data_IF_305177235168
#
_entry.id   IF_305177235168
#
_cell.length_a   1.000
_cell.length_b   1.000
_cell.length_c   1.000
_cell.angle_alpha   90.00
_cell.angle_beta   90.00
_cell.angle_gamma   90.00
#
_symmetry.space_group_name_H-M   'P 1'
#
loop_
_entity.id
_entity.type
_entity.pdbx_description
1 polymer ?
#
# COMPACT_ATOMS: atom_id res chain seq x y z
N UNK A 1 28.18 -19.04 32.44
CA UNK A 1 26.47 -18.18 32.96
C UNK A 1 26.11 -18.78 31.87
N UNK A 2 25.81 -19.69 32.43
CA UNK A 2 24.05 -20.13 32.84
C UNK A 2 22.77 -19.03 32.57
N UNK A 3 22.17 -19.70 31.31
CA UNK A 3 20.87 -19.15 31.37
C UNK A 3 20.21 -20.38 31.21
N UNK A 4 18.92 -20.63 32.18
CA UNK A 4 18.82 -21.98 32.17
C UNK A 4 16.94 -21.92 31.73
N UNK A 5 17.10 -23.29 31.16
CA UNK A 5 16.19 -24.53 31.06
C UNK A 5 14.20 -23.88 30.92
N UNK A 6 14.08 -24.25 29.80
CA UNK A 6 12.53 -24.79 29.70
C UNK A 6 11.41 -24.15 30.44
N UNK A 7 10.18 -24.21 29.52
CA UNK A 7 9.08 -24.55 29.62
C UNK A 7 8.64 -25.05 28.42
N UNK A 8 8.30 -26.18 28.20
CA UNK A 8 8.03 -26.63 26.85
C UNK A 8 5.78 -26.75 27.33
N UNK A 9 5.14 -26.22 26.68
CA UNK A 9 3.77 -25.39 26.57
C UNK A 9 2.92 -26.27 25.90
N UNK A 10 2.88 -27.49 25.15
CA UNK A 10 1.61 -27.67 24.27
C UNK A 10 0.09 -27.66 24.90
N UNK A 11 -0.58 -26.42 24.49
CA UNK A 11 -1.59 -26.44 23.98
C UNK A 11 -2.25 -25.23 23.89
N UNK A 12 -1.94 -24.83 22.33
CA UNK A 12 -3.68 -24.30 21.92
C UNK A 12 -2.99 -24.15 20.08
N UNK A 13 -3.75 -24.92 19.37
CA UNK A 13 -3.83 -24.80 17.93
C UNK A 13 -4.24 -23.69 17.85
N UNK A 14 -3.36 -22.64 17.50
CA UNK A 14 -3.89 -21.18 16.72
C UNK A 14 -3.73 -22.02 15.41
N UNK A 15 -4.39 -21.84 14.33
CA UNK A 15 -4.29 -21.56 13.24
C UNK A 15 -3.96 -20.06 13.38
N UNK A 16 -2.94 -19.37 13.32
CA UNK A 16 -2.39 -18.41 12.47
C UNK A 16 -2.77 -18.62 11.32
N UNK A 17 -3.72 -18.63 10.80
CA UNK A 17 -4.37 -18.10 9.33
C UNK A 17 -2.88 -16.38 9.48
N UNK A 18 -2.31 -17.27 8.16
CA UNK A 18 -1.26 -16.59 7.79
C UNK A 18 -1.63 -15.19 7.10
N UNK A 19 -2.34 -14.43 7.79
CA UNK A 19 -3.19 -13.08 7.62
C UNK A 19 -1.73 -12.49 7.05
N UNK A 20 -1.72 -12.63 5.47
CA UNK A 20 -0.49 -11.75 4.39
C UNK A 20 -0.85 -10.40 4.89
N UNK A 21 -0.32 -9.88 5.70
CA UNK A 21 -0.47 -8.32 6.20
C UNK A 21 0.86 -8.01 4.70
N UNK A 22 0.01 -7.42 3.95
CA UNK A 22 0.32 -6.77 3.06
C UNK A 22 0.96 -5.41 3.33
N UNK A 23 2.12 -4.90 3.39
CA UNK A 23 2.58 -3.70 3.71
C UNK A 23 2.48 -2.68 2.98
N UNK A 24 2.70 -1.49 2.95
CA UNK A 24 2.97 -0.47 1.99
C UNK A 24 3.51 -0.12 0.96
N UNK A 25 4.53 -0.81 1.13
CA UNK A 25 5.64 -1.01 0.03
C UNK A 25 4.85 -2.13 -0.72
N UNK A 26 4.55 -3.29 -0.60
CA UNK A 26 3.85 -4.23 -1.38
C UNK A 26 2.64 -3.87 -2.24
N UNK A 27 1.82 -2.80 -1.37
CA UNK A 27 0.78 -2.05 -2.40
C UNK A 27 0.98 -1.13 -2.82
N UNK A 28 2.09 -0.04 -2.89
CA UNK A 28 2.59 0.83 -3.50
C UNK A 28 3.68 -0.09 -4.89
N UNK A 29 4.02 -1.53 -4.83
CA UNK A 29 4.49 -2.24 -5.82
C UNK A 29 3.52 -2.46 -6.31
N UNK A 30 2.13 -2.46 -6.47
CA UNK A 30 1.33 -2.69 -7.31
C UNK A 30 0.69 -1.83 -8.26
N UNK A 31 1.66 -0.35 -8.00
CA UNK A 31 1.50 0.84 -9.32
C UNK A 31 1.94 0.38 -10.85
N UNK A 32 1.01 0.35 -11.29
CA UNK A 32 1.83 0.02 -12.89
C UNK A 32 2.68 0.69 -13.44
N UNK A 33 4.13 0.23 -13.87
CA UNK A 33 5.17 0.94 -13.76
C UNK A 33 5.13 1.95 -14.85
N UNK A 34 4.23 1.91 -16.01
CA UNK A 34 3.91 3.17 -16.53
C UNK A 34 3.67 4.62 -15.58
N UNK A 35 3.51 4.60 -15.03
CA UNK A 35 2.39 5.47 -13.62
C UNK A 35 3.34 6.06 -12.73
N UNK A 36 4.82 5.38 -12.13
CA UNK A 36 5.46 5.11 -11.47
C UNK A 36 6.58 6.75 -11.57
N UNK A 37 7.25 6.75 -12.95
CA UNK A 37 8.04 7.71 -12.65
C UNK A 37 6.92 9.30 -13.20
N UNK A 38 5.84 9.14 -13.18
CA UNK A 38 4.73 10.09 -13.86
C UNK A 38 4.88 10.93 -12.14
N UNK A 39 4.58 9.50 -11.07
CA UNK A 39 3.84 9.90 -9.89
C UNK A 39 5.10 10.60 -8.73
N UNK A 40 6.63 10.42 -9.47
CA UNK A 40 7.62 10.68 -8.40
C UNK A 40 7.59 12.07 -8.79
N UNK A 41 7.47 13.06 -10.08
CA UNK A 41 7.68 13.81 -10.49
C UNK A 41 6.05 14.63 -9.42
N UNK A 42 5.11 14.09 -9.10
CA UNK A 42 3.85 14.95 -8.20
C UNK A 42 4.49 15.17 -6.85
N UNK A 43 5.29 13.89 -6.17
CA UNK A 43 5.95 13.40 -4.77
C UNK A 43 6.66 14.43 -4.37
N UNK A 44 7.85 14.78 -5.66
CA UNK A 44 8.62 15.59 -5.51
C UNK A 44 8.20 17.23 -5.26
N UNK A 45 7.28 17.74 -6.37
CA UNK A 45 6.38 19.01 -5.97
C UNK A 45 5.87 19.42 -4.49
N UNK A 46 5.31 18.53 -3.70
CA UNK A 46 5.37 18.58 -2.44
C UNK A 46 6.35 17.88 -1.73
N UNK A 47 7.26 17.81 -1.93
CA UNK A 47 8.66 17.37 -1.30
C UNK A 47 8.30 15.93 -0.59
N UNK A 48 7.25 15.24 -0.54
CA UNK A 48 7.69 13.94 -0.69
C UNK A 48 8.44 12.77 -0.96
N UNK A 49 8.98 12.06 -0.46
CA UNK A 49 9.92 10.58 -0.83
C UNK A 49 9.00 10.06 -1.40
N UNK A 50 9.71 8.64 -1.71
CA UNK A 50 8.71 7.71 -2.77
C UNK A 50 7.94 6.60 -1.62
N UNK A 51 8.64 6.93 -0.74
CA UNK A 51 8.09 5.81 0.71
C UNK A 51 7.50 6.98 1.95
N UNK A 52 7.28 7.94 1.49
CA UNK A 52 6.37 8.80 2.62
C UNK A 52 5.03 8.82 2.09
N UNK A 53 4.48 7.82 2.46
CA UNK A 53 3.29 7.47 1.78
C UNK A 53 1.92 8.21 2.63
N UNK A 54 2.07 8.29 3.89
CA UNK A 54 1.55 9.73 4.73
C UNK A 54 1.46 11.13 3.63
N UNK A 55 2.90 11.23 3.78
CA UNK A 55 2.90 12.71 3.07
C UNK A 55 2.04 12.51 1.43
N UNK A 56 2.08 12.16 0.71
CA UNK A 56 1.65 11.21 -0.50
C UNK A 56 0.30 10.99 -0.37
N UNK A 57 -0.49 10.59 0.16
CA UNK A 57 -1.94 9.94 0.34
C UNK A 57 -2.39 11.87 1.48
N UNK A 58 -1.77 12.56 2.06
CA UNK A 58 -2.32 13.59 2.40
C UNK A 58 -2.20 14.48 0.83
N UNK A 59 -1.71 14.43 -0.07
CA UNK A 59 -1.18 15.33 -0.94
C UNK A 59 -1.45 14.84 -2.38
N UNK A 60 -2.56 13.66 -2.16
CA UNK A 60 -3.23 12.78 -3.60
C UNK A 60 -3.30 13.34 -4.82
N UNK A 61 -4.27 13.98 -4.13
CA UNK A 61 -5.37 15.04 -5.58
C UNK A 61 -4.68 15.68 -6.19
N UNK A 62 -3.29 16.68 -5.77
CA UNK A 62 -2.66 17.26 -6.10
C UNK A 62 -1.42 16.41 -7.33
N UNK A 63 -1.14 16.07 -6.20
CA UNK A 63 0.43 14.70 -6.89
C UNK A 63 -0.58 14.42 -7.90
N UNK A 64 -2.30 13.71 -8.33
CA UNK A 64 -2.19 13.24 -9.34
C UNK A 64 -2.64 14.60 -10.21
N UNK A 65 -3.34 15.43 -10.14
CA UNK A 65 -3.50 16.77 -10.99
C UNK A 65 -2.18 16.88 -12.06
N UNK A 66 -0.68 16.61 -11.08
CA UNK A 66 0.25 17.09 -11.63
C UNK A 66 0.89 15.86 -12.80
N UNK A 67 0.74 14.70 -12.15
CA UNK A 67 0.93 13.37 -12.34
C UNK A 67 0.21 12.87 -13.80
N UNK A 68 -1.44 13.22 -13.90
CA UNK A 68 -2.21 12.96 -14.81
C UNK A 68 -1.78 13.34 -16.39
N UNK A 69 -1.20 14.44 -16.78
CA UNK A 69 -0.95 14.34 -18.08
C UNK A 69 0.00 13.37 -18.68
N UNK A 70 0.95 12.85 -17.68
CA UNK A 70 2.58 12.26 -17.79
C UNK A 70 1.04 11.07 -18.24
N UNK A 71 1.34 10.50 -16.96
CA UNK A 71 0.21 8.99 -17.04
C UNK A 71 -0.72 9.15 -18.21
N UNK A 72 -1.73 9.53 -18.38
CA UNK A 72 -2.09 9.62 -19.83
C UNK A 72 -1.75 9.59 -21.23
N UNK A 73 0.07 9.91 -21.15
CA UNK A 73 0.79 9.09 -22.11
C UNK A 73 1.22 8.35 -22.02
N UNK A 74 1.84 7.74 -20.78
CA UNK A 74 2.99 6.66 -20.68
C UNK A 74 1.45 5.42 -20.05
N UNK A 75 0.71 5.31 -19.57
CA UNK A 75 -0.53 4.49 -19.10
C UNK A 75 -1.45 4.51 -20.66
N UNK A 76 -1.95 3.08 -21.42
CA UNK A 76 -2.46 3.40 -22.43
C UNK A 76 -3.59 2.75 -22.85
N UNK A 77 -3.82 1.75 -21.40
CA UNK A 77 -4.80 0.73 -21.14
C UNK A 77 -5.17 1.17 -20.20
N UNK A 78 -6.76 1.12 -19.92
CA UNK A 78 -7.79 0.47 -19.02
C UNK A 78 -7.33 0.33 -17.93
N UNK A 79 -7.14 -0.84 -18.29
CA UNK A 79 -6.61 -1.64 -16.61
C UNK A 79 -5.52 -0.90 -16.29
N UNK A 80 -4.60 -0.22 -16.81
CA UNK A 80 -3.01 0.29 -16.22
C UNK A 80 -4.03 1.39 -15.05
N UNK A 81 -5.16 1.97 -15.73
CA UNK A 81 -5.69 3.21 -14.97
C UNK A 81 -6.40 2.57 -13.58
N UNK A 82 -7.20 1.75 -14.11
CA UNK A 82 -7.77 0.25 -13.13
C UNK A 82 -6.79 0.38 -11.79
N UNK A 83 -5.68 -0.15 -12.29
CA UNK A 83 -4.87 -0.99 -11.33
C UNK A 83 -4.38 -0.08 -10.49
N UNK A 84 -3.85 1.30 -11.20
CA UNK A 84 -3.21 2.89 -10.64
C UNK A 84 -4.08 2.74 -9.51
N UNK A 85 -5.26 2.94 -10.21
CA UNK A 85 -6.27 4.00 -8.87
C UNK A 85 -6.67 2.71 -7.91
N UNK A 86 -6.77 1.40 -8.21
CA UNK A 86 -7.10 0.65 -6.82
C UNK A 86 -5.75 0.81 -6.05
N UNK A 87 -4.12 0.74 -6.19
CA UNK A 87 -3.66 0.32 -5.64
C UNK A 87 -2.90 1.99 -4.95
N UNK A 88 -3.23 2.97 -5.34
CA UNK A 88 -3.09 4.07 -4.80
C UNK A 88 -4.63 4.20 -3.52
N UNK A 89 -5.78 3.91 -4.02
CA UNK A 89 -6.72 3.80 -2.71
C UNK A 89 -6.38 3.32 -2.44
N UNK A 90 -6.15 1.63 -1.74
CA UNK A 90 -5.78 1.00 -1.00
C UNK A 90 -4.65 1.15 0.15
N UNK A 91 -3.56 1.42 -0.68
CA UNK A 91 -2.48 2.29 0.15
C UNK A 91 -2.65 3.29 0.85
N UNK A 92 -3.56 4.54 0.32
CA UNK A 92 -3.97 5.61 1.63
C UNK A 92 -5.18 5.10 2.39
N UNK A 93 -5.69 4.18 2.34
CA UNK A 93 -6.84 3.61 3.03
C UNK A 93 -6.14 2.57 4.09
N UNK A 94 -5.11 2.20 4.03
CA UNK A 94 -3.99 1.10 4.74
C UNK A 94 -3.47 2.25 5.48
N UNK A 95 -2.65 3.29 5.08
CA UNK A 95 -2.30 4.67 5.41
C UNK A 95 -3.24 5.10 6.90
N UNK A 96 -4.26 5.58 6.30
CA UNK A 96 -4.83 6.08 7.23
C UNK A 96 -5.16 5.14 8.25
N UNK A 97 -5.48 3.59 7.89
CA UNK A 97 -5.32 3.16 9.39
C UNK A 97 -4.60 2.46 10.60
N UNK A 98 -3.23 2.83 9.26
CA UNK A 98 -2.41 2.84 10.54
C UNK A 98 -1.68 4.45 11.68
N UNK A 99 -2.50 5.69 10.95
CA UNK A 99 -2.50 6.46 11.75
C UNK A 99 -3.40 7.01 12.45
N UNK A 100 -4.82 5.50 12.52
CA UNK A 100 -5.55 5.76 13.38
C UNK A 100 -5.57 4.50 15.17
N UNK A 101 -5.00 4.67 15.57
CA UNK A 101 -4.35 3.62 16.65
C UNK A 101 -5.91 2.96 17.43
N UNK A 102 -7.02 3.95 17.41
CA UNK A 102 -8.32 3.06 18.11
C UNK A 102 -9.26 2.38 17.06
N UNK A 103 -8.81 2.27 15.59
CA UNK A 103 -9.27 1.25 14.48
C UNK A 103 -8.89 0.24 14.88
N UNK A 104 -10.40 -0.76 14.60
CA UNK A 104 -10.53 -2.01 15.12
C UNK A 104 -11.42 -3.11 14.21
N UNK A 105 -11.30 -2.61 12.92
CA UNK A 105 -11.34 -3.10 11.88
C UNK A 105 -10.65 -4.35 11.04
N UNK A 106 -10.50 -4.64 10.10
CA UNK A 106 -9.93 -5.83 9.21
C UNK A 106 -9.41 -4.94 8.06
N UNK A 107 -8.03 -5.08 8.23
CA UNK A 107 -7.11 -4.54 7.45
C UNK A 107 -7.22 -4.19 5.88
N UNK A 108 -6.87 -3.32 5.44
CA UNK A 108 -6.72 -2.70 4.14
C UNK A 108 -6.09 -3.98 3.15
N UNK A 109 -5.08 -4.22 4.00
CA UNK A 109 -4.39 -5.53 3.45
C UNK A 109 -4.71 -6.95 3.43
N UNK A 110 -5.87 -7.20 4.41
CA UNK A 110 -6.55 -8.20 4.16
C UNK A 110 -7.42 -8.77 3.25
N UNK A 111 -7.77 -7.57 2.83
CA UNK A 111 -9.54 -7.58 1.97
C UNK A 111 -9.01 -6.53 0.19
N UNK A 112 -7.97 -7.14 0.41
CA UNK A 112 -7.53 -6.76 -1.07
C UNK A 112 -8.44 -6.67 -2.07
N UNK A 113 -8.83 -6.06 -3.47
CA UNK A 113 -9.83 -6.32 -4.45
C UNK A 113 -9.02 -7.56 -5.31
N UNK A 114 -9.92 -7.65 -6.10
CA UNK A 114 -9.43 -8.92 -7.18
C UNK A 114 -8.21 -8.22 -8.39
N UNK A 115 -8.52 -6.98 -8.49
CA UNK A 115 -7.50 -5.93 -9.38
C UNK A 115 -6.16 -6.38 -8.94
N UNK A 116 -5.83 -6.39 -7.54
CA UNK A 116 -4.35 -6.47 -7.24
C UNK A 116 -4.05 -7.61 -6.29
N UNK A 117 -4.75 -8.93 -7.10
CA UNK A 117 -4.75 -9.76 -6.50
C UNK A 117 -4.13 -10.86 -7.72
N UNK A 118 -4.35 -10.09 -8.86
CA UNK A 118 -3.54 -10.66 -10.07
C UNK A 118 -2.34 -10.32 -10.49
N UNK A 119 -1.48 -11.36 -10.58
CA UNK A 119 -0.10 -10.37 -11.22
C UNK A 119 -0.38 -9.64 -12.63
#
# INVERSE_FOLDING_TARGET
MKSTTLVLSLFAALAAALTATLTNDELAAKIPPCAQGCLENGYNAFGCSLTDYPCQCDNQHDIFDIAMPCIDVTCTTQKEFELMAAATTWLCGAVAQQQNPEWTGPGMADNLPPILLSP
#
